data_IF_362513083153
#
_entry.id   IF_362513083153
#
_cell.length_a   1.000
_cell.length_b   1.000
_cell.length_c   1.000
_cell.angle_alpha   90.00
_cell.angle_beta   90.00
_cell.angle_gamma   90.00
#
_symmetry.space_group_name_H-M   'P 1'
#
loop_
_entity.id
_entity.type
_entity.pdbx_description
1 polymer ?
#
# COMPACT_ATOMS: atom_id res chain seq x y z
N UNK A 1 25.34 -0.38 -43.38
CA UNK A 1 23.86 -0.41 -42.92
C UNK A 1 23.72 -1.49 -42.01
N UNK A 2 23.86 -1.54 -40.43
CA UNK A 2 24.04 -2.57 -39.86
C UNK A 2 22.96 -3.19 -39.63
N UNK A 3 22.45 -4.37 -39.61
CA UNK A 3 21.24 -5.19 -39.60
C UNK A 3 20.74 -4.63 -37.52
N UNK A 4 19.60 -4.03 -37.93
CA UNK A 4 18.67 -4.17 -36.87
C UNK A 4 18.64 -5.52 -36.40
N UNK A 5 19.28 -6.50 -35.14
CA UNK A 5 18.87 -7.19 -34.50
C UNK A 5 17.46 -6.93 -34.32
N UNK A 6 16.26 -7.70 -34.47
CA UNK A 6 15.38 -7.37 -33.58
C UNK A 6 15.10 -8.55 -32.60
N UNK A 7 15.41 -8.48 -31.32
CA UNK A 7 15.40 -9.67 -30.20
C UNK A 7 13.62 -9.35 -29.79
N UNK A 8 13.82 -11.13 -30.33
CA UNK A 8 12.06 -11.76 -29.88
C UNK A 8 12.23 -12.72 -28.44
N UNK A 9 11.32 -12.18 -27.85
CA UNK A 9 11.03 -12.55 -26.39
C UNK A 9 10.17 -13.92 -26.58
N UNK A 10 9.95 -14.69 -25.98
CA UNK A 10 9.23 -15.70 -26.14
C UNK A 10 8.61 -15.78 -24.69
N UNK A 11 7.59 -16.50 -24.66
CA UNK A 11 6.93 -17.20 -23.34
C UNK A 11 7.23 -18.78 -23.34
N UNK A 12 6.90 -19.49 -22.16
CA UNK A 12 7.01 -20.47 -22.01
C UNK A 12 6.45 -21.45 -22.81
N UNK A 13 5.48 -21.02 -23.83
CA UNK A 13 4.66 -21.47 -24.26
C UNK A 13 5.57 -21.42 -25.72
N UNK A 14 6.26 -20.67 -25.80
CA UNK A 14 6.92 -20.29 -27.38
C UNK A 14 6.37 -19.34 -28.26
N UNK A 15 5.68 -19.04 -27.36
CA UNK A 15 4.64 -17.66 -28.31
C UNK A 15 5.62 -16.60 -28.14
N UNK A 16 5.72 -15.55 -29.28
CA UNK A 16 6.55 -14.20 -29.36
C UNK A 16 5.34 -13.36 -28.08
N UNK A 17 6.33 -12.58 -27.26
CA UNK A 17 5.46 -11.70 -26.64
C UNK A 17 5.86 -10.02 -27.10
N UNK A 18 4.87 -9.56 -27.19
CA UNK A 18 4.57 -8.19 -27.75
C UNK A 18 5.44 -7.19 -26.67
N UNK A 19 6.21 -6.08 -27.26
CA UNK A 19 6.98 -5.14 -26.09
C UNK A 19 6.14 -5.23 -25.33
N UNK A 20 5.08 -4.40 -24.79
CA UNK A 20 4.41 -4.06 -23.92
C UNK A 20 4.30 -5.63 -22.99
N UNK A 21 4.16 -6.62 -23.35
CA UNK A 21 4.15 -7.63 -21.91
C UNK A 21 5.72 -7.71 -21.49
N UNK A 22 6.66 -7.41 -22.25
CA UNK A 22 8.09 -8.21 -22.02
C UNK A 22 8.01 -6.63 -20.90
N UNK A 23 7.71 -5.22 -21.12
CA UNK A 23 8.13 -4.25 -20.27
C UNK A 23 7.07 -4.42 -18.74
N UNK A 24 6.02 -5.18 -19.13
CA UNK A 24 4.89 -5.30 -17.89
C UNK A 24 6.08 -6.35 -16.85
N UNK A 25 6.48 -7.22 -17.34
CA UNK A 25 6.74 -8.67 -16.90
C UNK A 25 8.02 -7.94 -16.32
N UNK A 26 9.37 -7.72 -16.94
CA UNK A 26 10.14 -6.89 -16.43
C UNK A 26 10.04 -6.14 -14.80
N UNK A 27 9.02 -4.88 -15.47
CA UNK A 27 8.62 -3.80 -14.05
C UNK A 27 8.63 -4.84 -12.91
N UNK A 28 7.29 -5.92 -13.13
CA UNK A 28 6.80 -6.29 -11.61
C UNK A 28 8.11 -7.26 -11.36
N UNK A 29 8.97 -7.95 -12.02
CA UNK A 29 10.09 -8.64 -11.79
C UNK A 29 11.23 -7.80 -10.81
N UNK A 30 11.48 -6.36 -11.46
CA UNK A 30 11.98 -5.58 -10.38
C UNK A 30 11.53 -5.08 -9.29
N UNK A 31 10.13 -4.59 -9.05
CA UNK A 31 9.40 -4.56 -7.97
C UNK A 31 8.93 -5.87 -7.10
N UNK A 32 9.12 -6.67 -7.72
CA UNK A 32 9.45 -7.75 -6.48
C UNK A 32 10.31 -8.47 -5.96
N UNK A 33 11.39 -8.09 -6.67
CA UNK A 33 12.66 -7.84 -6.14
C UNK A 33 13.36 -6.92 -5.24
N UNK A 34 12.54 -5.56 -5.35
CA UNK A 34 13.09 -4.49 -4.26
C UNK A 34 12.75 -4.89 -2.82
N UNK A 35 13.13 -4.54 -2.01
CA UNK A 35 12.63 -4.58 -0.37
C UNK A 35 11.65 -3.77 -0.19
N UNK A 36 11.07 -3.73 0.66
CA UNK A 36 9.67 -2.91 1.59
C UNK A 36 8.72 -3.78 2.18
N UNK A 37 8.23 -2.91 3.10
CA UNK A 37 7.15 -3.66 3.99
C UNK A 37 5.70 -4.24 3.24
N UNK A 38 5.68 -5.10 3.47
CA UNK A 38 4.11 -5.43 3.28
C UNK A 38 2.97 -5.32 3.86
N UNK A 39 2.33 -4.27 3.39
CA UNK A 39 1.20 -3.80 3.79
C UNK A 39 0.33 -4.88 4.69
N UNK A 40 -0.16 -5.69 3.45
CA UNK A 40 -0.95 -6.84 3.88
C UNK A 40 -0.77 -7.79 5.24
N UNK A 41 0.86 -7.33 5.80
CA UNK A 41 1.32 -8.23 7.57
C UNK A 41 1.20 -7.18 8.51
N UNK A 42 0.56 -6.26 8.42
CA UNK A 42 -0.18 -5.39 9.23
C UNK A 42 -1.62 -5.46 9.33
N UNK A 43 -2.38 -6.35 8.78
CA UNK A 43 -3.50 -6.90 9.03
C UNK A 43 -3.80 -8.46 9.18
N UNK A 44 -2.73 -9.42 9.35
CA UNK A 44 -2.25 -9.98 10.17
C UNK A 44 -2.24 -10.99 11.17
N UNK A 45 -2.12 -9.40 12.27
CA UNK A 45 -1.29 -9.76 13.29
C UNK A 45 -2.78 -9.43 14.61
N UNK A 46 -3.43 -10.28 14.86
CA UNK A 46 -4.45 -11.06 15.77
C UNK A 46 -5.62 -12.25 15.51
N UNK A 47 -5.95 -13.08 16.11
CA UNK A 47 -6.80 -13.85 16.21
C UNK A 47 -8.44 -13.30 15.92
N UNK A 48 -8.64 -12.88 14.67
CA UNK A 48 -9.44 -12.23 14.19
C UNK A 48 -9.41 -11.57 12.98
N UNK A 49 -9.76 -12.18 11.72
CA UNK A 49 -10.18 -11.21 10.34
C UNK A 49 -8.79 -10.31 9.75
N UNK A 50 -8.51 -10.52 8.17
CA UNK A 50 -7.57 -9.39 8.42
C UNK A 50 -8.33 -8.08 8.30
N UNK A 51 -7.80 -7.31 9.42
CA UNK A 51 -7.65 -5.88 9.46
C UNK A 51 -8.50 -5.17 8.14
N UNK A 52 -9.41 -4.82 8.35
CA UNK A 52 -9.52 -3.75 6.96
C UNK A 52 -8.91 -2.14 6.71
N UNK A 53 -8.46 -2.27 7.56
CA UNK A 53 -7.70 -0.63 7.78
C UNK A 53 -6.23 -0.74 8.51
N UNK A 54 -5.49 0.08 8.34
CA UNK A 54 -3.91 -0.40 8.79
C UNK A 54 -4.58 0.27 10.30
N UNK A 55 -3.65 -0.37 11.48
CA UNK A 55 -3.49 0.42 12.14
C UNK A 55 -2.74 1.97 12.75
N UNK A 56 -3.79 2.89 13.80
CA UNK A 56 -2.99 3.95 13.72
C UNK A 56 -1.58 4.18 13.45
N UNK A 57 -0.65 3.24 14.69
CA UNK A 57 0.53 3.29 15.18
C UNK A 57 0.95 3.24 13.22
N UNK A 58 1.18 2.14 12.82
CA UNK A 58 1.03 2.71 11.66
C UNK A 58 1.09 3.57 10.54
N UNK A 59 -0.15 3.86 10.34
CA UNK A 59 -0.50 5.37 9.55
C UNK A 59 0.37 6.15 10.54
N UNK A 60 0.47 6.53 10.93
CA UNK A 60 1.83 7.60 12.13
C UNK A 60 2.89 7.51 11.01
N UNK A 61 3.51 6.18 11.64
CA UNK A 61 5.15 5.61 10.96
C UNK A 61 5.07 6.30 9.42
N UNK A 62 3.82 5.57 8.53
CA UNK A 62 4.22 5.97 6.98
C UNK A 62 3.93 6.94 7.03
N UNK A 63 2.99 7.89 7.09
CA UNK A 63 3.18 9.08 6.58
C UNK A 63 4.25 10.10 7.44
N UNK A 64 4.74 9.82 8.59
CA UNK A 64 5.72 10.78 9.21
C UNK A 64 7.04 11.12 8.22
N UNK A 65 6.79 12.45 7.37
CA UNK A 65 7.90 12.77 6.31
C UNK A 65 9.57 12.76 6.71
N UNK A 66 9.59 12.41 8.37
CA UNK A 66 11.43 12.80 9.10
C UNK A 66 11.26 11.36 8.99
N UNK A 67 10.53 10.10 8.69
CA UNK A 67 10.89 9.07 9.39
C UNK A 67 11.84 8.49 8.15
N UNK A 68 13.39 8.06 8.51
CA UNK A 68 14.17 7.78 7.29
C UNK A 68 14.31 6.06 7.46
N UNK A 69 13.58 5.29 8.10
CA UNK A 69 13.50 4.25 7.59
C UNK A 69 12.95 3.21 6.99
N UNK A 70 11.94 4.07 6.84
CA UNK A 70 11.04 3.56 5.56
C UNK A 70 11.26 4.32 4.28
N UNK A 71 11.86 3.51 3.16
CA UNK A 71 12.31 3.62 1.94
C UNK A 71 11.25 3.23 0.94
N UNK A 72 10.08 1.98 1.13
CA UNK A 72 9.68 1.67 0.30
C UNK A 72 8.28 0.92 0.79
N UNK A 73 7.36 0.60 0.30
CA UNK A 73 6.17 -0.09 0.61
C UNK A 73 6.05 -1.91 -0.03
N UNK A 74 5.38 -2.32 0.15
CA UNK A 74 4.93 -3.65 -1.01
C UNK A 74 3.37 -3.50 -0.82
N UNK A 75 2.61 -3.06 -1.98
CA UNK A 75 1.12 -3.59 -2.25
C UNK A 75 0.67 -4.55 -2.95
N UNK A 76 -0.12 -5.37 -2.73
CA UNK A 76 -0.15 -6.35 -3.73
C UNK A 76 1.19 -6.98 -4.53
N UNK A 77 2.00 -7.22 -3.85
CA UNK A 77 3.32 -7.75 -4.02
C UNK A 77 3.97 -6.66 -4.69
N UNK A 78 3.48 -5.46 -5.25
CA UNK A 78 4.34 -4.81 -6.19
C UNK A 78 4.76 -3.50 -5.52
N UNK A 79 6.27 -3.00 -5.34
CA UNK A 79 7.05 -2.14 -4.19
C UNK A 79 6.75 -0.86 -4.90
N UNK A 80 6.05 0.12 -4.09
CA UNK A 80 6.61 1.41 -4.27
C UNK A 80 6.96 2.33 -3.64
N UNK A 81 8.19 3.58 -4.21
CA UNK A 81 9.00 3.98 -3.55
C UNK A 81 8.48 4.75 -3.11
N UNK A 82 9.15 5.30 -1.98
CA UNK A 82 8.60 6.61 -0.99
C UNK A 82 9.08 7.82 -1.21
N UNK A 83 8.03 8.78 -1.62
CA UNK A 83 8.13 10.46 -1.90
C UNK A 83 7.89 11.18 -1.16
N UNK A 84 8.35 12.17 -0.33
CA UNK A 84 8.45 12.86 0.42
C UNK A 84 8.21 14.42 -0.48
N UNK A 85 7.24 15.39 -0.24
CA UNK A 85 6.93 16.28 -0.95
C UNK A 85 6.45 17.38 0.04
N UNK A 86 7.34 18.19 0.65
CA UNK A 86 6.90 19.01 1.62
C UNK A 86 6.25 18.21 2.70
N UNK A 87 5.03 18.15 3.35
CA UNK A 87 4.81 17.78 4.38
C UNK A 87 4.17 16.67 4.06
N UNK A 88 3.30 16.16 2.79
CA UNK A 88 3.11 15.17 2.26
C UNK A 88 3.94 13.70 1.92
N UNK A 89 3.38 12.61 2.33
CA UNK A 89 4.45 11.02 2.25
C UNK A 89 3.58 10.36 1.27
N UNK A 90 4.15 10.49 -0.17
CA UNK A 90 3.18 9.40 -0.86
C UNK A 90 4.52 8.33 -1.40
N UNK A 91 3.48 7.13 -1.97
CA UNK A 91 4.33 5.75 -2.21
C UNK A 91 4.04 5.77 -3.67
N UNK A 92 5.22 5.90 -5.09
CA UNK A 92 5.05 6.22 -6.22
C UNK A 92 5.57 4.81 -6.78
N UNK A 93 5.38 4.73 -8.48
CA UNK A 93 5.75 3.63 -8.91
C UNK A 93 5.38 4.35 -10.55
N UNK A 94 6.52 3.38 -10.87
CA UNK A 94 6.45 4.00 -12.45
C UNK A 94 6.57 2.82 -13.18
N UNK A 95 5.11 2.40 -13.88
CA UNK A 95 5.23 1.28 -15.09
C UNK A 95 4.54 1.65 -15.96
N UNK A 96 4.94 1.32 -17.08
CA UNK A 96 4.61 1.12 -18.94
C UNK A 96 3.70 2.65 -18.68
N UNK A 97 4.82 3.63 -19.02
CA UNK A 97 4.64 4.97 -19.07
C UNK A 97 3.40 5.11 -18.00
N UNK A 98 2.99 4.49 -17.06
CA UNK A 98 1.65 4.76 -15.77
C UNK A 98 2.36 5.40 -14.73
N UNK A 99 2.29 6.24 -13.87
CA UNK A 99 2.55 6.72 -12.51
C UNK A 99 1.38 6.33 -11.75
N UNK A 100 2.11 5.27 -10.82
CA UNK A 100 0.83 4.57 -9.79
C UNK A 100 1.21 5.73 -8.32
N UNK A 101 0.32 6.35 -7.53
CA UNK A 101 0.84 6.97 -6.54
C UNK A 101 -0.10 6.10 -5.48
N UNK A 102 0.31 6.06 -4.17
CA UNK A 102 -0.72 5.44 -2.97
C UNK A 102 -0.21 6.24 -1.66
N UNK A 103 -1.35 7.36 -1.50
CA UNK A 103 -1.11 8.04 -0.32
C UNK A 103 -2.23 7.03 1.07
N UNK A 104 -1.16 7.04 2.00
CA UNK A 104 -1.91 6.32 3.28
C UNK A 104 -3.01 7.39 3.76
N UNK A 105 -4.41 6.82 4.29
CA UNK A 105 -5.35 7.69 4.86
C UNK A 105 -5.37 7.99 6.12
N UNK A 106 -5.41 8.79 6.68
CA UNK A 106 -5.88 8.83 8.56
C UNK A 106 -7.13 7.27 8.94
N UNK A 107 -7.79 7.36 8.26
CA UNK A 107 -8.79 5.91 8.25
C UNK A 107 -7.94 4.74 8.38
N UNK A 108 -6.96 4.55 7.63
CA UNK A 108 -5.99 3.54 7.78
C UNK A 108 -5.95 2.65 6.42
N UNK A 109 -7.04 3.34 5.49
CA UNK A 109 -7.21 3.35 4.11
C UNK A 109 -6.07 3.39 3.16
N UNK A 110 -6.09 3.13 1.75
CA UNK A 110 -4.80 3.44 0.96
C UNK A 110 -6.02 4.09 -0.46
N UNK A 111 -5.47 5.09 -0.79
CA UNK A 111 -5.81 5.89 -1.96
C UNK A 111 -4.81 5.59 -2.61
N UNK A 112 -5.27 4.92 -4.36
CA UNK A 112 -4.74 5.01 -4.82
C UNK A 112 -5.00 5.51 -5.91
N UNK A 113 -4.34 6.19 -6.58
CA UNK A 113 -3.97 7.32 -8.14
C UNK A 113 -2.96 6.35 -8.98
N UNK A 114 -3.82 6.44 -10.37
CA UNK A 114 -2.93 6.55 -11.28
C UNK A 114 -2.73 6.84 -12.48
N UNK A 115 -2.20 7.72 -13.06
CA UNK A 115 -1.81 8.47 -14.03
C UNK A 115 -0.72 8.67 -15.42
N UNK A 116 -1.11 8.85 -16.49
CA UNK A 116 -0.84 8.60 -17.75
C UNK A 116 0.96 9.48 -17.32
N UNK A 117 1.41 9.18 -18.44
CA UNK A 117 2.96 10.41 -18.61
C UNK A 117 2.23 11.95 -18.93
N UNK A 118 1.57 11.75 -20.26
CA UNK A 118 0.55 13.36 -20.52
C UNK A 118 -0.41 13.92 -18.99
N UNK A 119 -0.47 13.36 -17.76
CA UNK A 119 -0.76 13.78 -16.98
C UNK A 119 -2.69 13.54 -16.80
N UNK A 120 -3.05 12.39 -18.04
CA UNK A 120 -4.25 11.93 -17.65
C UNK A 120 -4.59 11.26 -16.73
N UNK A 121 -5.90 11.21 -15.78
CA UNK A 121 -5.81 10.75 -14.54
C UNK A 121 -6.57 9.36 -15.18
N UNK A 122 -6.13 7.98 -14.74
CA UNK A 122 -6.81 7.08 -15.47
C UNK A 122 -7.89 6.54 -14.19
N UNK A 123 -7.31 6.34 -13.17
CA UNK A 123 -8.34 5.41 -11.89
C UNK A 123 -7.56 6.03 -10.59
N UNK A 124 -8.50 6.35 -10.13
CA UNK A 124 -8.73 6.87 -8.18
C UNK A 124 -9.48 5.70 -7.90
N UNK A 125 -8.57 5.08 -6.46
CA UNK A 125 -9.51 4.19 -5.83
C UNK A 125 -9.32 4.06 -4.28
N UNK A 126 -10.35 3.42 -3.47
CA UNK A 126 -9.87 3.43 -2.00
C UNK A 126 -9.73 2.21 -1.77
N UNK A 127 -8.48 1.82 -0.81
CA UNK A 127 -8.23 0.31 -1.32
C UNK A 127 -8.11 0.10 0.48
N UNK A 128 -8.43 -1.14 0.86
CA UNK A 128 -7.77 -1.61 1.97
C UNK A 128 -6.53 -2.23 2.04
N UNK A 129 -5.78 -2.35 3.16
CA UNK A 129 -4.13 -2.39 3.22
C UNK A 129 -3.24 -3.35 2.31
N UNK A 130 -3.92 -4.47 1.56
CA UNK A 130 -3.81 -5.59 0.49
C UNK A 130 -3.73 -5.14 -0.99
N UNK A 131 -4.21 -3.87 -1.09
CA UNK A 131 -4.17 -3.26 -2.44
C UNK A 131 -5.36 -3.93 -3.15
N UNK A 132 -6.01 -4.97 -3.32
CA UNK A 132 -6.53 -5.59 -3.94
C UNK A 132 -8.49 -5.42 -3.45
N UNK A 133 -8.65 -5.33 -2.26
CA UNK A 133 -9.87 -4.47 -2.03
C UNK A 133 -10.16 -3.53 -2.08
N UNK A 134 -10.96 -3.29 -3.16
CA UNK A 134 -12.04 -2.11 -3.24
C UNK A 134 -12.75 -1.62 -1.83
N UNK A 135 -12.92 -0.70 -1.75
CA UNK A 135 -13.86 -0.14 -0.23
C UNK A 135 -14.68 1.19 -0.85
N UNK A 136 -15.75 1.13 -0.85
CA UNK A 136 -17.00 1.61 -1.40
C UNK A 136 -17.43 2.82 -0.24
N UNK A 137 -17.96 4.03 -0.82
CA UNK A 137 -18.24 4.82 0.35
C UNK A 137 -18.76 4.72 1.48
N UNK A 138 -19.82 3.81 1.54
CA UNK A 138 -20.23 3.04 2.91
C UNK A 138 -19.71 2.19 3.69
N UNK A 139 -18.95 1.66 2.94
CA UNK A 139 -17.29 0.76 3.50
C UNK A 139 -16.57 1.37 4.46
N UNK A 140 -16.57 2.57 4.09
CA UNK A 140 -15.33 3.62 4.65
C UNK A 140 -15.83 3.81 5.52
N UNK A 141 -17.28 3.98 5.30
CA UNK A 141 -18.02 4.96 6.96
C UNK A 141 -17.96 3.70 8.01
N UNK A 142 -18.14 2.16 7.70
CA UNK A 142 -18.26 1.13 8.78
C UNK A 142 -16.86 1.39 9.29
N UNK A 143 -15.79 1.23 8.32
CA UNK A 143 -13.95 1.44 8.93
C UNK A 143 -13.60 2.26 10.08
N UNK A 144 -14.16 3.89 9.35
CA UNK A 144 -14.15 5.15 10.44
C UNK A 144 -14.78 5.21 11.95
N UNK A 145 -16.37 4.39 11.45
CA UNK A 145 -17.22 4.22 12.92
C UNK A 145 -16.84 3.08 13.40
N UNK A 146 -16.37 2.32 12.73
CA UNK A 146 -15.09 0.59 13.56
C UNK A 146 -13.97 1.17 14.71
N UNK A 147 -13.42 1.84 14.02
CA UNK A 147 -11.62 2.50 14.56
C UNK A 147 -12.20 3.22 15.32
N UNK A 148 -13.19 4.39 15.90
CA UNK A 148 -13.96 5.10 16.48
C UNK A 148 -14.51 4.33 17.73
N UNK A 149 -15.22 3.20 17.79
CA UNK A 149 -15.74 2.56 18.07
C UNK A 149 -14.61 1.55 19.22
N UNK A 150 -13.53 0.78 18.18
CA UNK A 150 -12.10 0.28 19.20
C UNK A 150 -11.38 1.22 19.83
N UNK A 151 -11.32 2.46 19.57
CA UNK A 151 -10.34 3.34 20.59
C UNK A 151 -10.96 3.88 21.81
N UNK A 152 -12.85 3.71 21.80
CA UNK A 152 -13.11 3.66 23.27
C UNK A 152 -13.17 2.73 24.04
N UNK A 153 -13.20 1.33 23.52
CA UNK A 153 -12.57 -0.14 23.99
C UNK A 153 -11.30 -0.51 24.76
N UNK A 154 -10.54 0.09 23.92
CA UNK A 154 -8.50 0.21 24.50
C UNK A 154 -8.79 0.81 25.91
N UNK A 155 -9.50 1.86 26.05
CA UNK A 155 -9.44 3.46 26.78
C UNK A 155 -10.02 2.67 28.45
N UNK A 156 -10.66 1.62 28.23
CA UNK A 156 -11.64 1.40 28.91
C UNK A 156 -10.88 -0.56 29.36
N UNK A 157 -10.20 -1.12 28.81
CA UNK A 157 -9.39 -2.29 28.85
C UNK A 157 -7.59 -1.54 29.74
N UNK A 158 -7.37 -0.25 29.27
CA UNK A 158 -6.54 0.29 29.92
C UNK A 158 -6.31 0.97 31.36
N UNK A 159 -8.18 0.94 31.30
CA UNK A 159 -8.49 1.73 32.93
C UNK A 159 -8.45 0.70 34.20
N UNK A 160 -9.03 -0.53 33.16
CA UNK A 160 -9.14 -1.63 34.22
C UNK A 160 -7.99 -2.48 35.01
N UNK A 161 -7.28 -2.71 33.87
CA UNK A 161 -5.04 -2.45 34.00
C UNK A 161 -4.58 -1.74 35.28
N UNK A 162 -4.93 -0.40 34.99
CA UNK A 162 -4.68 0.46 35.99
C UNK A 162 -5.39 0.59 37.42
N UNK A 163 -6.38 -0.06 37.38
CA UNK A 163 -6.86 -0.31 38.80
C UNK A 163 -6.75 -1.18 39.67
N UNK A 164 -6.16 -2.46 39.01
CA UNK A 164 -5.62 -3.76 39.74
C UNK A 164 -4.26 -3.52 39.87
N UNK A 165 -3.56 -2.33 39.45
CA UNK A 165 -2.59 -1.97 39.80
C UNK A 165 -2.10 -0.91 41.00
N UNK A 166 -3.01 -0.85 41.54
CA UNK A 166 -3.28 0.02 42.85
C UNK A 166 -3.87 -0.26 43.96
N UNK A 167 -4.66 -1.06 43.75
CA UNK A 167 -5.17 -1.90 45.33
C UNK A 167 -4.06 -3.55 45.42
N UNK A 168 -2.72 -2.77 44.77
CA UNK A 168 -2.20 -4.03 45.43
C UNK A 168 -0.41 -2.91 46.18
N UNK A 169 -1.22 -2.67 47.12
CA UNK A 169 -0.27 -1.62 47.70
C UNK A 169 -0.09 -1.62 49.13
#
# INVERSE_FOLDING_TARGET
>A
MSPKTTTEYLNPSGEVLGHDAVVRISDRFTDSAKSGTDLAEYTKNGKAAPLDALPERRVKELTDPTNKKLTSIKVDGLAYDRVVKGNEVTFERTANGVKESISILSDGLLHKTAVRSNGEVISEKFLKPNGREEVTPEGRERIVDAGKKGSDLAFLDNSKKASETISLK
#
